data_IF_002296802351
#
_entry.id   IF_002296802351
#
_cell.length_a   1.000
_cell.length_b   1.000
_cell.length_c   1.000
_cell.angle_alpha   90.00
_cell.angle_beta   90.00
_cell.angle_gamma   90.00
#
_symmetry.space_group_name_H-M   'P 1'
#
loop_
_entity.id
_entity.type
_entity.pdbx_description
1 polymer ?
#
# COMPACT_ATOMS: atom_id res chain seq x y z
N UNK A 1 51.98 8.72 -62.94
CA UNK A 1 51.73 7.94 -61.91
C UNK A 1 50.52 7.95 -61.38
N UNK A 2 49.56 6.74 -61.31
CA UNK A 2 48.26 6.64 -60.92
C UNK A 2 48.19 5.94 -59.83
N UNK A 3 47.84 6.31 -58.75
CA UNK A 3 47.32 6.08 -57.11
C UNK A 3 46.29 5.60 -57.34
N UNK A 4 45.67 3.99 -57.61
CA UNK A 4 44.38 3.45 -57.64
C UNK A 4 44.48 3.31 -55.73
N UNK A 5 43.42 4.37 -55.27
CA UNK A 5 42.57 4.21 -53.66
C UNK A 5 41.96 2.47 -53.93
N UNK A 6 42.48 1.51 -53.35
CA UNK A 6 41.45 1.01 -52.84
C UNK A 6 40.52 1.07 -51.76
N UNK A 7 39.31 1.23 -52.09
CA UNK A 7 37.98 1.42 -51.46
C UNK A 7 37.67 0.09 -51.07
N UNK A 8 37.85 -0.91 -49.48
CA UNK A 8 36.75 -1.99 -49.40
C UNK A 8 35.91 -1.55 -49.32
N UNK A 9 34.98 -2.56 -50.44
CA UNK A 9 33.51 -2.71 -50.61
C UNK A 9 33.20 -2.73 -49.30
N UNK A 10 32.93 -2.51 -48.43
CA UNK A 10 32.24 -3.21 -46.98
C UNK A 10 30.69 -3.54 -47.42
N UNK A 11 30.45 -5.01 -47.52
CA UNK A 11 29.53 -5.47 -47.88
C UNK A 11 28.22 -5.61 -47.05
N UNK A 12 27.44 -4.58 -46.56
CA UNK A 12 26.58 -4.49 -45.27
C UNK A 12 25.34 -5.35 -45.13
N UNK A 13 25.39 -6.34 -45.93
CA UNK A 13 24.50 -8.10 -45.70
C UNK A 13 25.09 -8.87 -44.87
N UNK A 14 26.29 -8.72 -44.56
CA UNK A 14 27.40 -9.46 -43.41
C UNK A 14 27.02 -9.04 -42.32
N UNK A 15 26.49 -8.02 -41.43
CA UNK A 15 26.46 -7.60 -40.50
C UNK A 15 25.37 -8.53 -39.33
N UNK A 16 25.54 -9.08 -38.59
CA UNK A 16 24.61 -10.04 -37.96
C UNK A 16 23.92 -9.11 -37.38
N UNK A 17 22.54 -9.31 -37.62
CA UNK A 17 21.55 -8.32 -37.12
C UNK A 17 21.47 -8.57 -35.73
N UNK A 18 22.09 -7.78 -34.87
CA UNK A 18 22.37 -7.70 -33.50
C UNK A 18 20.99 -7.57 -33.32
N UNK A 19 20.26 -8.07 -32.34
CA UNK A 19 18.72 -7.53 -32.14
C UNK A 19 19.04 -6.20 -31.01
N UNK A 20 18.95 -5.07 -31.73
CA UNK A 20 19.45 -4.01 -31.29
C UNK A 20 17.76 -3.90 -30.62
N UNK A 21 17.44 -4.32 -29.46
CA UNK A 21 15.93 -4.26 -28.99
C UNK A 21 16.09 -3.21 -28.48
N UNK A 22 14.77 -2.22 -29.30
CA UNK A 22 14.73 -1.21 -29.07
C UNK A 22 14.21 -0.71 -27.35
N UNK A 23 14.94 0.61 -27.45
CA UNK A 23 13.83 0.80 -26.02
C UNK A 23 12.71 0.40 -25.55
N UNK A 24 11.58 0.37 -26.63
CA UNK A 24 10.37 0.05 -26.22
C UNK A 24 10.31 -1.67 -25.97
N UNK A 25 11.65 -2.15 -26.95
CA UNK A 25 11.04 -3.97 -26.51
C UNK A 25 11.42 -4.15 -24.99
N UNK A 26 12.70 -3.17 -24.54
CA UNK A 26 12.91 -3.36 -23.02
C UNK A 26 11.96 -2.46 -21.99
N UNK A 27 11.20 -1.75 -22.33
CA UNK A 27 10.03 -1.05 -21.53
C UNK A 27 8.75 -2.29 -21.74
N UNK A 28 8.15 -3.02 -22.63
CA UNK A 28 7.72 -3.89 -22.78
C UNK A 28 8.22 -4.97 -21.71
N UNK A 29 9.46 -5.50 -22.11
CA UNK A 29 10.16 -6.58 -21.18
C UNK A 29 9.85 -5.99 -19.22
N UNK A 30 10.34 -4.91 -19.08
CA UNK A 30 10.44 -4.71 -17.57
C UNK A 30 9.07 -3.99 -16.96
N UNK A 31 7.86 -4.07 -18.17
CA UNK A 31 6.24 -3.39 -17.88
C UNK A 31 6.04 -5.13 -17.59
N UNK A 32 6.28 -6.44 -18.21
CA UNK A 32 5.63 -7.50 -18.02
C UNK A 32 6.22 -8.22 -16.75
N UNK A 33 7.61 -7.92 -16.19
CA UNK A 33 8.30 -8.55 -15.54
C UNK A 33 7.86 -7.69 -14.07
N UNK A 34 7.54 -6.44 -14.03
CA UNK A 34 7.10 -5.90 -13.38
C UNK A 34 5.65 -5.53 -12.65
N UNK A 35 5.11 -5.85 -13.31
CA UNK A 35 3.63 -6.33 -13.55
C UNK A 35 3.28 -7.91 -12.85
N UNK A 36 3.35 -8.39 -13.36
CA UNK A 36 3.91 -10.15 -13.11
C UNK A 36 4.01 -10.56 -11.56
N UNK A 37 3.87 -11.57 -10.54
CA UNK A 37 5.12 -11.88 -9.71
C UNK A 37 6.09 -12.67 -9.79
N UNK A 38 6.81 -12.45 -11.01
CA UNK A 38 8.43 -13.32 -11.60
C UNK A 38 9.11 -12.23 -10.51
N UNK A 39 8.98 -10.74 -10.32
CA UNK A 39 10.18 -10.44 -9.59
C UNK A 39 10.11 -10.93 -8.03
N UNK A 40 9.03 -11.07 -7.30
CA UNK A 40 8.92 -12.05 -5.95
C UNK A 40 10.17 -12.60 -5.78
N UNK A 41 10.12 -13.84 -7.27
CA UNK A 41 11.72 -14.99 -7.10
C UNK A 41 12.30 -14.21 -6.93
N UNK A 42 12.66 -13.19 -7.73
CA UNK A 42 14.11 -12.84 -7.13
C UNK A 42 14.33 -11.59 -5.52
N UNK A 43 13.12 -11.17 -5.02
CA UNK A 43 12.86 -11.11 -3.63
C UNK A 43 13.44 -12.39 -2.53
N UNK A 44 12.81 -13.18 -3.21
CA UNK A 44 12.77 -14.66 -2.48
C UNK A 44 14.73 -15.37 -2.42
N UNK A 45 15.09 -15.02 -3.83
CA UNK A 45 16.63 -15.47 -3.49
C UNK A 45 17.71 -14.48 -3.35
N UNK A 46 16.87 -12.88 -3.28
CA UNK A 46 17.73 -12.22 -2.76
C UNK A 46 17.54 -11.21 -1.46
N UNK A 47 17.07 -11.91 -0.42
CA UNK A 47 16.03 -10.86 0.68
C UNK A 47 16.55 -9.91 0.86
N UNK A 48 18.11 -9.49 1.12
CA UNK A 48 18.44 -7.67 1.18
C UNK A 48 17.76 -6.81 -0.01
N UNK A 49 16.90 -7.09 -0.55
CA UNK A 49 16.12 -6.67 -1.26
C UNK A 49 15.25 -5.61 -0.65
N UNK A 50 14.61 -6.51 0.18
CA UNK A 50 13.81 -6.30 1.16
C UNK A 50 13.76 -4.96 1.85
N UNK A 51 15.29 -4.91 2.63
CA UNK A 51 15.69 -3.86 3.23
C UNK A 51 16.41 -2.66 2.16
N UNK A 52 17.27 -2.96 1.04
CA UNK A 52 17.47 -1.84 0.27
C UNK A 52 16.79 -1.32 -0.56
N UNK A 53 15.63 -1.98 -1.37
CA UNK A 53 14.48 -1.57 -2.25
C UNK A 53 12.88 -1.14 -1.54
N UNK A 54 12.03 -2.35 -1.31
CA UNK A 54 11.57 -2.51 -0.76
C UNK A 54 10.95 -3.26 -0.39
N UNK A 55 10.25 -3.84 1.05
CA UNK A 55 9.74 -5.50 1.36
C UNK A 55 8.59 -5.48 0.85
N UNK A 56 8.84 -7.36 0.55
CA UNK A 56 7.36 -7.97 0.40
C UNK A 56 6.35 -7.71 0.51
N UNK A 57 5.34 -7.09 0.80
CA UNK A 57 4.20 -6.82 1.83
C UNK A 57 2.78 -7.69 1.06
N UNK A 58 3.35 -8.42 -0.13
CA UNK A 58 1.98 -9.01 -0.22
C UNK A 58 1.78 -9.92 0.44
N UNK A 59 0.19 -9.94 0.92
CA UNK A 59 0.11 -10.95 1.52
C UNK A 59 -2.16 -10.76 2.73
N UNK A 60 -1.87 -11.52 3.24
CA UNK A 60 -3.29 -11.15 4.11
C UNK A 60 -2.93 -10.52 6.11
N UNK A 61 -3.38 -9.47 6.28
CA UNK A 61 -2.67 -8.99 7.36
C UNK A 61 -3.76 -8.93 8.55
N UNK A 62 -4.39 -9.54 10.32
CA UNK A 62 -4.87 -8.77 10.66
C UNK A 62 -4.54 -7.69 11.11
N UNK A 63 -5.92 -6.98 11.34
CA UNK A 63 -5.22 -5.36 11.64
C UNK A 63 -6.36 -5.39 13.22
N UNK A 64 -5.93 -4.67 13.90
CA UNK A 64 -6.16 -3.85 14.82
C UNK A 64 -6.61 -2.07 15.42
N UNK A 65 -7.75 -1.59 15.10
CA UNK A 65 -7.55 -0.17 15.21
C UNK A 65 -7.90 0.14 16.53
N UNK A 66 -7.25 1.03 17.15
CA UNK A 66 -7.93 1.96 18.32
C UNK A 66 -8.67 2.93 17.82
N UNK A 67 -9.47 3.85 18.03
CA UNK A 67 -10.36 4.81 17.93
C UNK A 67 -10.32 5.66 19.21
N UNK A 68 -10.07 7.17 18.79
CA UNK A 68 -10.45 8.36 19.94
C UNK A 68 -12.17 8.01 20.35
N UNK A 69 -12.66 7.17 20.25
CA UNK A 69 -14.38 7.56 20.70
C UNK A 69 -14.45 7.56 22.00
N UNK A 70 -13.59 6.99 22.84
CA UNK A 70 -13.85 7.04 24.44
C UNK A 70 -13.63 8.67 24.53
N UNK A 71 -12.31 9.83 24.06
CA UNK A 71 -12.35 11.13 24.26
C UNK A 71 -13.38 11.91 23.58
N UNK A 72 -13.95 11.32 22.68
CA UNK A 72 -15.44 12.30 22.17
C UNK A 72 -16.44 11.56 23.17
N UNK A 73 -16.65 10.69 23.58
CA UNK A 73 -17.91 10.07 24.41
C UNK A 73 -18.12 11.65 25.43
N UNK A 74 -16.81 11.17 26.08
CA UNK A 74 -16.51 12.23 27.36
C UNK A 74 -17.06 13.70 27.46
N UNK A 75 -17.14 14.26 26.29
CA UNK A 75 -16.80 15.96 25.29
C UNK A 75 -18.00 16.12 24.61
N UNK A 76 -18.54 15.15 24.01
CA UNK A 76 -19.57 15.41 22.76
C UNK A 76 -21.07 15.14 23.23
N UNK A 77 -21.77 15.99 22.79
CA UNK A 77 -23.50 16.25 23.12
C UNK A 77 -24.17 14.85 22.75
N UNK A 78 -23.73 14.30 21.48
CA UNK A 78 -24.46 12.72 21.28
C UNK A 78 -24.26 11.73 21.83
N UNK A 79 -22.79 11.64 22.82
CA UNK A 79 -22.71 10.52 24.17
C UNK A 79 -23.38 10.87 25.39
N UNK A 80 -23.83 12.03 25.83
CA UNK A 80 -24.29 12.69 27.12
C UNK A 80 -24.87 11.23 27.48
N UNK A 81 -25.59 10.47 26.54
CA UNK A 81 -26.69 9.58 27.85
C UNK A 81 -25.95 7.84 27.24
N UNK A 82 -24.89 7.90 26.82
CA UNK A 82 -23.79 6.91 26.49
C UNK A 82 -23.60 6.07 27.54
N UNK A 83 -23.53 5.08 27.72
CA UNK A 83 -22.80 4.01 28.45
C UNK A 83 -21.52 3.70 28.15
N UNK A 84 -20.32 4.92 28.91
CA UNK A 84 -19.19 5.10 28.26
C UNK A 84 -18.18 4.21 28.22
N UNK A 85 -18.46 2.79 29.15
CA UNK A 85 -17.74 1.52 29.23
C UNK A 85 -18.42 0.27 28.84
N UNK A 86 -19.31 0.80 27.71
CA UNK A 86 -19.50 0.09 26.99
C UNK A 86 -19.13 0.37 25.45
N UNK A 87 -18.84 1.43 25.53
CA UNK A 87 -18.14 1.58 23.94
C UNK A 87 -16.83 0.83 23.55
N UNK A 88 -17.20 0.29 22.55
CA UNK A 88 -15.67 0.03 21.90
C UNK A 88 -14.74 0.72 20.82
N UNK A 89 -13.96 1.10 21.49
CA UNK A 89 -12.64 2.09 20.81
C UNK A 89 -11.45 1.02 19.89
N UNK A 90 -11.74 -0.37 20.33
CA UNK A 90 -11.29 -1.45 19.48
C UNK A 90 -11.92 -1.70 18.38
N UNK A 91 -11.27 -1.83 16.62
CA UNK A 91 -12.19 -2.48 15.34
C UNK A 91 -10.94 -3.49 15.08
N UNK A 92 -11.17 -4.55 15.13
CA UNK A 92 -10.31 -5.39 14.49
C UNK A 92 -11.23 -5.94 13.19
N UNK A 93 -9.88 -6.73 12.14
CA UNK A 93 -10.72 -6.34 10.51
C UNK A 93 -9.24 -7.19 10.07
N UNK A 94 -9.37 -7.19 8.81
CA UNK A 94 -8.28 -7.60 7.85
C UNK A 94 -7.76 -6.88 6.38
N UNK A 95 -6.43 -6.68 6.37
CA UNK A 95 -5.96 -6.04 4.90
C UNK A 95 -5.73 -7.48 4.36
N UNK A 96 -6.19 -7.11 2.89
CA UNK A 96 -5.43 -7.73 1.84
C UNK A 96 -4.40 -7.09 0.81
N UNK A 97 -3.21 -7.20 0.79
CA UNK A 97 -2.19 -6.64 0.13
C UNK A 97 -2.05 -6.93 -0.92
N UNK A 98 -1.68 -6.37 -2.39
CA UNK A 98 -1.77 -6.82 -3.52
C UNK A 98 -0.62 -5.64 -3.96
N UNK A 99 0.37 -5.98 -4.20
CA UNK A 99 2.13 -5.46 -4.77
C UNK A 99 2.74 -5.66 -5.95
N UNK A 100 2.44 -4.75 -6.99
CA UNK A 100 3.76 -5.13 -7.70
C UNK A 100 4.52 -3.72 -7.90
N UNK A 101 5.55 -3.94 -8.90
CA UNK A 101 6.73 -2.83 -9.01
C UNK A 101 6.09 -1.50 -9.26
N UNK A 102 4.95 -1.28 -9.51
CA UNK A 102 3.76 -0.09 -10.13
C UNK A 102 2.95 0.79 -9.33
N UNK A 103 2.69 -0.39 -8.00
CA UNK A 103 1.25 0.02 -7.41
C UNK A 103 1.42 -0.94 -5.72
N UNK A 104 0.92 -0.26 -5.25
CA UNK A 104 0.74 -1.07 -3.81
C UNK A 104 -1.09 -1.12 -3.85
N UNK A 105 -1.44 -1.96 -3.71
CA UNK A 105 -3.61 -2.14 -2.84
C UNK A 105 -3.49 -2.07 -1.75
N UNK A 106 -4.28 -2.00 -0.87
CA UNK A 106 -4.37 -2.47 0.45
C UNK A 106 -6.21 -2.45 -0.32
N UNK A 107 -6.91 -3.43 0.44
CA UNK A 107 -8.04 -3.97 0.93
C UNK A 107 -8.58 -4.06 2.60
N UNK A 108 -9.57 -3.55 2.52
CA UNK A 108 -9.84 -3.52 4.09
C UNK A 108 -11.51 -4.11 4.16
N UNK A 109 -11.55 -5.36 4.80
CA UNK A 109 -12.34 -6.22 5.45
C UNK A 109 -12.55 -6.05 6.72
N UNK A 110 -13.34 -5.27 7.75
CA UNK A 110 -13.66 -5.23 8.63
C UNK A 110 -14.72 -6.89 9.02
N UNK A 111 -14.18 -7.21 10.13
CA UNK A 111 -15.00 -8.92 11.22
C UNK A 111 -15.63 -8.81 11.09
N UNK A 112 -16.67 -7.69 10.88
CA UNK A 112 -18.08 -7.66 11.01
C UNK A 112 -18.42 -7.57 9.94
N UNK A 113 -18.47 -7.59 8.89
CA UNK A 113 -18.03 -7.24 7.45
C UNK A 113 -19.20 -5.38 7.30
N UNK A 114 -18.67 -4.96 8.16
CA UNK A 114 -20.32 -3.65 8.02
C UNK A 114 -19.27 -2.13 7.32
N UNK A 115 -18.01 -2.70 6.99
CA UNK A 115 -17.12 -1.60 6.34
C UNK A 115 -16.13 -2.39 5.47
N UNK A 116 -16.04 -1.57 3.90
CA UNK A 116 -14.91 -2.05 3.52
C UNK A 116 -14.00 -1.17 2.72
N UNK A 117 -13.05 -1.10 2.27
CA UNK A 117 -12.54 -0.05 1.86
C UNK A 117 -12.04 -0.44 0.75
N UNK A 118 -11.39 0.76 0.07
CA UNK A 118 -10.37 0.70 -1.29
C UNK A 118 -9.59 1.46 -1.47
N UNK A 119 -8.64 1.28 -1.58
CA UNK A 119 -7.12 2.30 -2.16
C UNK A 119 -7.57 3.13 -3.12
N UNK A 120 -7.48 4.61 -2.90
CA UNK A 120 -6.99 5.56 -3.79
C UNK A 120 -5.43 5.48 -3.96
N UNK A 121 -4.40 5.89 -2.77
CA UNK A 121 -3.58 6.04 -3.47
C UNK A 121 -2.50 5.39 -2.59
N UNK A 122 -1.76 4.93 -2.47
CA UNK A 122 -0.03 4.42 -1.07
C UNK A 122 0.59 4.74 -1.84
N UNK A 123 1.78 5.46 -1.44
CA UNK A 123 2.94 6.08 -1.10
C UNK A 123 4.09 4.87 0.18
N UNK A 124 4.89 4.54 -1.07
CA UNK A 124 5.97 3.55 -0.13
C UNK A 124 7.28 5.18 0.09
N UNK A 125 7.68 5.21 1.76
CA UNK A 125 8.84 5.97 1.48
C UNK A 125 10.24 5.30 2.75
N UNK A 126 10.66 5.91 2.01
CA UNK A 126 12.34 5.11 3.18
C UNK A 126 12.15 6.28 4.16
N UNK A 127 12.35 6.26 5.18
CA UNK A 127 12.79 7.36 5.79
C UNK A 127 15.14 7.00 6.38
N UNK A 128 14.99 7.72 5.75
CA UNK A 128 16.98 7.64 5.37
C UNK A 128 17.75 8.10 6.36
N UNK A 129 16.53 8.40 8.16
CA UNK A 129 17.43 8.38 9.21
C UNK A 129 17.10 7.57 10.42
N UNK A 130 15.97 6.44 9.65
CA UNK A 130 15.41 5.63 11.02
C UNK A 130 15.68 4.16 10.24
N UNK A 131 16.39 4.29 8.56
CA UNK A 131 16.45 3.16 7.82
C UNK A 131 15.05 2.20 8.00
N UNK A 132 14.01 2.61 8.13
CA UNK A 132 12.82 2.24 7.65
C UNK A 132 11.93 2.37 6.76
N UNK A 133 11.34 1.40 6.57
CA UNK A 133 9.90 2.05 5.37
C UNK A 133 8.71 2.24 5.56
N UNK A 134 7.79 3.44 5.51
CA UNK A 134 6.29 3.35 5.43
C UNK A 134 5.45 3.92 4.13
N UNK A 135 4.27 3.23 4.69
CA UNK A 135 3.13 3.59 3.60
C UNK A 135 2.29 5.07 3.90
N UNK A 136 2.71 6.09 3.23
CA UNK A 136 1.22 6.65 3.09
C UNK A 136 -0.55 6.26 2.69
N UNK A 137 -1.20 5.97 2.90
CA UNK A 137 -2.00 5.64 2.38
C UNK A 137 -3.33 6.14 2.80
N UNK A 138 -4.19 6.36 1.55
CA UNK A 138 -5.38 7.11 1.29
C UNK A 138 -6.32 5.86 0.64
N UNK A 139 -7.83 5.92 1.65
CA UNK A 139 -8.57 5.40 0.75
C UNK A 139 -10.03 6.00 1.03
N UNK A 140 -10.89 5.34 0.40
CA UNK A 140 -12.70 5.42 0.45
C UNK A 140 -12.75 4.23 1.35
N UNK A 141 -13.58 4.15 2.31
CA UNK A 141 -14.67 3.42 2.71
C UNK A 141 -15.85 3.38 2.55
N UNK A 142 -16.78 2.32 2.74
CA UNK A 142 -17.71 2.28 2.21
C UNK A 142 -18.76 0.98 3.20
N UNK A 143 -19.79 1.72 3.92
CA UNK A 143 -20.93 0.94 4.84
C UNK A 143 -22.09 0.49 4.11
N UNK A 144 -21.83 -1.11 4.25
CA UNK A 144 -22.37 -1.46 3.77
C UNK A 144 -24.32 -1.41 3.98
N UNK A 145 -24.39 -1.45 5.48
CA UNK A 145 -25.69 -1.26 5.56
C UNK A 145 -25.93 -0.06 6.81
N UNK A 146 -25.67 1.23 6.32
CA UNK A 146 -25.80 2.39 6.97
C UNK A 146 -26.37 2.30 8.40
N UNK A 147 -26.70 2.33 9.67
CA UNK A 147 -27.48 2.96 10.04
C UNK A 147 -27.97 4.31 10.04
N UNK A 148 -29.18 4.53 10.58
CA UNK A 148 -29.59 6.35 10.29
C UNK A 148 -28.76 7.40 10.46
N UNK A 149 -27.72 7.06 11.80
CA UNK A 149 -26.76 7.84 11.96
C UNK A 149 -25.12 7.90 11.42
N UNK A 150 -24.98 6.80 10.16
CA UNK A 150 -23.79 6.63 9.85
C UNK A 150 -23.85 6.92 8.13
N UNK A 151 -22.67 7.25 7.84
CA UNK A 151 -22.34 8.13 6.85
C UNK A 151 -22.21 6.67 5.81
N UNK A 152 -22.56 6.85 4.29
CA UNK A 152 -22.45 5.47 3.85
C UNK A 152 -20.71 5.44 3.30
N UNK A 153 -20.25 6.42 3.17
CA UNK A 153 -19.07 6.89 2.65
C UNK A 153 -18.27 7.69 2.96
N UNK A 154 -16.93 7.42 3.64
CA UNK A 154 -16.04 8.55 4.41
C UNK A 154 -14.35 8.24 3.67
N UNK A 155 -13.73 9.09 3.10
CA UNK A 155 -12.70 8.83 3.65
C UNK A 155 -11.52 8.85 4.62
N UNK A 156 -10.54 8.39 4.25
CA UNK A 156 -9.32 8.42 5.42
C UNK A 156 -8.14 8.39 4.66
N UNK A 157 -7.04 8.68 5.76
CA UNK A 157 -5.84 8.31 5.83
C UNK A 157 -5.04 7.20 6.50
N UNK A 158 -3.88 6.73 6.61
CA UNK A 158 -2.69 6.05 7.81
C UNK A 158 -1.53 6.71 6.69
N UNK A 159 -0.69 7.08 7.84
CA UNK A 159 0.89 6.51 7.80
C UNK A 159 1.75 5.21 8.96
N UNK A 160 1.57 4.46 8.16
CA UNK A 160 2.11 3.33 8.70
C UNK A 160 3.29 2.40 8.72
N UNK A 161 4.60 2.98 9.25
CA UNK A 161 5.71 2.72 9.49
C UNK A 161 5.57 0.70 9.43
N UNK A 162 6.58 0.32 8.27
CA UNK A 162 7.21 -1.17 8.70
C UNK A 162 8.72 -1.48 9.51
N UNK A 163 7.49 -2.08 10.42
CA UNK A 163 8.50 -3.10 11.25
C UNK A 163 9.86 -3.31 10.71
N UNK A 164 10.96 -3.61 11.39
CA UNK A 164 11.85 -4.42 10.69
C UNK A 164 11.80 -5.60 10.43
N UNK A 165 11.19 -6.35 10.94
CA UNK A 165 11.26 -7.72 10.10
C UNK A 165 9.62 -7.72 9.17
N UNK A 166 9.59 -6.67 8.69
CA UNK A 166 8.32 -7.01 7.87
C UNK A 166 7.30 -7.22 7.84
N UNK A 167 6.85 -8.05 9.05
CA UNK A 167 5.65 -8.45 9.60
C UNK A 167 4.70 -7.75 10.10
N UNK A 168 5.11 -6.64 10.88
CA UNK A 168 3.95 -5.67 11.25
C UNK A 168 4.23 -4.30 10.61
N UNK A 169 3.20 -3.72 10.66
CA UNK A 169 2.62 -2.10 10.06
C UNK A 169 2.28 -1.42 11.42
N UNK A 170 2.18 -0.58 11.91
CA UNK A 170 1.17 0.46 12.64
C UNK A 170 1.65 2.34 12.26
N UNK A 171 0.57 2.40 13.22
CA UNK A 171 1.12 3.97 12.98
C UNK A 171 -0.26 4.55 12.98
N UNK A 172 -0.41 5.81 12.76
CA UNK A 172 -1.80 6.97 12.73
C UNK A 172 -2.41 6.40 11.47
N UNK A 173 -4.07 6.53 11.99
CA UNK A 173 -5.04 6.78 11.00
C UNK A 173 -5.66 7.88 11.17
N UNK A 174 -6.26 8.22 10.37
CA UNK A 174 -7.66 9.50 10.36
C UNK A 174 -9.02 9.20 9.78
N UNK A 175 -9.75 9.17 9.67
CA UNK A 175 -11.51 9.49 8.85
C UNK A 175 -11.83 10.85 9.11
N UNK A 176 -12.50 11.20 7.57
CA UNK A 176 -13.73 12.51 7.44
C UNK A 176 -15.10 12.01 8.15
N UNK A 177 -15.17 10.85 8.61
CA UNK A 177 -16.23 10.15 8.73
C UNK A 177 -17.09 10.69 9.86
N UNK A 178 -18.14 11.39 9.97
CA UNK A 178 -19.33 12.77 10.48
C UNK A 178 -18.39 13.66 10.60
N UNK A 179 -17.56 14.43 10.20
CA UNK A 179 -16.41 15.62 10.09
C UNK A 179 -17.62 16.66 10.60
N UNK A 180 -18.87 16.72 10.05
CA UNK A 180 -19.63 18.03 9.91
C UNK A 180 -20.01 18.27 11.38
N UNK A 181 -20.05 17.22 12.41
CA UNK A 181 -20.77 17.13 13.28
C UNK A 181 -19.68 17.13 14.73
N UNK A 182 -18.39 17.00 14.01
CA UNK A 182 -16.89 17.09 15.40
C UNK A 182 -16.65 15.68 15.45
N UNK A 183 -17.21 14.71 14.88
CA UNK A 183 -17.38 12.91 15.60
C UNK A 183 -15.98 12.67 14.46
N UNK A 184 -15.37 12.67 13.91
CA UNK A 184 -14.22 12.58 12.84
C UNK A 184 -13.56 11.67 13.45
N UNK A 185 -13.34 10.50 13.69
CA UNK A 185 -12.00 9.15 13.87
C UNK A 185 -10.70 9.67 13.74
N UNK A 186 -9.98 9.16 14.43
CA UNK A 186 -8.49 9.17 14.64
C UNK A 186 -7.98 8.43 16.00
N UNK A 187 -6.80 7.60 15.48
CA UNK A 187 -5.82 6.92 16.79
C UNK A 187 -4.87 5.88 15.77
N UNK A 188 -4.75 5.12 16.30
CA UNK A 188 -3.40 4.05 15.74
C UNK A 188 -4.46 2.51 14.91
N UNK A 189 -3.61 2.38 14.44
CA UNK A 189 -3.61 1.19 13.36
C UNK A 189 -2.69 0.14 13.76
N UNK A 190 -2.31 -1.19 14.33
CA UNK A 190 -1.98 -1.58 13.79
C UNK A 190 -2.02 -3.32 12.82
N UNK A 191 -1.34 -3.70 11.98
CA UNK A 191 -1.61 -4.64 11.22
C UNK A 191 -0.30 -6.09 11.54
N UNK A 192 -0.66 -7.45 11.70
CA UNK A 192 0.30 -7.90 11.38
C UNK A 192 -0.03 -9.23 10.67
N UNK A 193 1.15 -9.58 9.91
CA UNK A 193 0.94 -10.58 9.21
C UNK A 193 0.62 -11.65 9.22
N UNK A 194 -0.46 -12.26 8.96
CA UNK A 194 -0.62 -13.85 9.08
C UNK A 194 0.08 -14.65 8.26
N UNK A 195 0.91 -15.77 9.25
CA UNK A 195 1.90 -16.57 8.71
C UNK A 195 0.78 -17.14 7.24
N UNK A 196 1.48 -17.67 5.99
CA UNK A 196 1.44 -18.26 5.10
C UNK A 196 2.03 -20.00 5.24
#
# INVERSE_FOLDING_TARGET
MNFAFFQPQSDPSKWPRTLTATPGTFGLLIGFLGATPTWRWFWKKFPKLNEWVFPDLNGEWETVMMSNICVMAESHPDFKNADTDKISYEISGKFTIKQNWFRIKILYDATNKYTKSRTLVVQPKRDADKDCFSLAYIYVAETIAPQKTDEQHHFGAAMLEVNPDWQVLSGPYWTNRNAQKGLNTAGTLEAKRLSQ
#
